data_IF_152462397092
#
_entry.id   IF_152462397092
#
_cell.length_a   1.000
_cell.length_b   1.000
_cell.length_c   1.000
_cell.angle_alpha   90.00
_cell.angle_beta   90.00
_cell.angle_gamma   90.00
#
_symmetry.space_group_name_H-M   'P 1'
#
loop_
_entity.id
_entity.type
_entity.pdbx_description
1 polymer ?
#
# COMPACT_ATOMS: atom_id res chain seq x y z
N UNK A 1 -26.19 0.02 11.79
CA UNK A 1 -24.76 -0.70 11.14
C UNK A 1 -23.24 -0.14 11.72
N UNK A 2 -22.43 -0.25 12.10
CA UNK A 2 -21.28 0.04 12.20
C UNK A 2 -21.07 1.29 10.96
N UNK A 3 -20.41 2.36 11.66
CA UNK A 3 -19.38 3.25 10.42
C UNK A 3 -18.72 2.69 9.40
N UNK A 4 -18.77 3.34 8.43
CA UNK A 4 -18.06 3.07 7.24
C UNK A 4 -16.44 2.99 7.31
N UNK A 5 -16.20 1.86 7.01
CA UNK A 5 -14.29 2.25 7.77
C UNK A 5 -13.46 2.82 6.49
N UNK A 6 -12.51 4.05 7.17
CA UNK A 6 -10.88 4.36 6.22
C UNK A 6 -10.25 3.06 6.67
N UNK A 7 -9.60 3.23 4.89
CA UNK A 7 -8.53 2.53 4.34
C UNK A 7 -7.56 3.58 4.02
N UNK A 8 -6.23 3.42 5.17
CA UNK A 8 -4.84 4.17 4.49
C UNK A 8 -4.20 3.09 3.82
N UNK A 9 -3.14 3.28 2.83
CA UNK A 9 -2.05 2.56 2.06
C UNK A 9 -1.08 3.06 2.78
N UNK A 10 0.08 2.25 2.64
CA UNK A 10 1.55 2.94 2.89
C UNK A 10 2.48 1.62 1.75
N UNK A 11 3.00 2.25 0.23
CA UNK A 11 4.02 0.95 -0.65
C UNK A 11 5.19 1.64 -0.61
N UNK A 12 5.96 0.52 -1.03
CA UNK A 12 7.08 0.47 -1.58
C UNK A 12 7.31 0.33 -3.18
N UNK A 13 8.05 1.02 -4.25
CA UNK A 13 7.85 0.72 -5.56
C UNK A 13 9.18 0.90 -6.07
N UNK A 14 9.26 0.31 -6.81
CA UNK A 14 10.88 0.14 -7.84
C UNK A 14 10.63 1.45 -8.94
N UNK A 15 9.75 2.64 -8.67
CA UNK A 15 9.75 3.71 -9.34
C UNK A 15 7.97 4.55 -9.24
N UNK A 16 8.29 5.36 -9.64
CA UNK A 16 6.98 6.85 -9.85
C UNK A 16 5.29 6.54 -10.04
N UNK A 17 5.39 5.26 -11.25
CA UNK A 17 4.48 4.79 -11.50
C UNK A 17 4.21 3.45 -11.72
N UNK A 18 3.15 2.66 -11.69
CA UNK A 18 2.57 1.34 -11.91
C UNK A 18 2.48 0.83 -13.31
N UNK A 19 3.22 -0.33 -13.59
CA UNK A 19 3.67 -0.56 -15.22
C UNK A 19 4.80 -1.17 -15.65
N UNK A 20 5.56 0.20 -15.80
CA UNK A 20 6.73 0.18 -16.06
C UNK A 20 7.98 -0.22 -15.04
N UNK A 21 6.97 0.13 -13.49
CA UNK A 21 7.40 0.12 -12.27
C UNK A 21 7.14 -0.89 -11.21
N UNK A 22 7.41 -1.94 -10.47
CA UNK A 22 6.80 -2.82 -9.81
C UNK A 22 6.26 -2.03 -8.31
N UNK A 23 5.35 -2.55 -7.72
CA UNK A 23 4.72 -2.42 -6.82
C UNK A 23 5.04 -3.52 -5.47
N UNK A 24 6.25 -2.99 -4.78
CA UNK A 24 7.28 -4.35 -4.19
C UNK A 24 6.33 -4.62 -2.22
N UNK A 25 6.29 -3.21 -1.70
CA UNK A 25 5.53 -3.96 -0.51
C UNK A 25 4.33 -2.64 -0.68
N UNK A 26 3.39 -3.83 0.24
CA UNK A 26 1.56 -3.06 0.30
C UNK A 26 1.80 -3.51 2.13
N UNK A 27 1.42 -2.04 2.84
CA UNK A 27 0.82 -1.97 3.93
C UNK A 27 -0.54 -1.29 4.06
N UNK A 28 -1.26 -2.00 4.23
CA UNK A 28 -2.96 -1.45 4.50
C UNK A 28 -3.05 -1.61 6.30
N UNK A 29 -3.76 -0.22 6.62
CA UNK A 29 -5.32 -0.48 7.96
C UNK A 29 -6.42 0.10 7.38
N UNK A 30 -7.30 -0.58 8.42
CA UNK A 30 -8.65 0.05 8.11
C UNK A 30 -8.51 0.26 9.68
N UNK A 31 -9.25 1.36 9.56
CA UNK A 31 -9.38 2.52 11.09
C UNK A 31 -10.91 2.57 10.73
N UNK A 32 -12.09 2.57 12.23
CA UNK A 32 -13.01 3.46 12.14
C UNK A 32 -13.15 5.08 11.63
N UNK A 33 -14.00 5.97 12.10
CA UNK A 33 -14.03 7.00 11.66
C UNK A 33 -13.50 7.95 12.83
N UNK A 34 -13.36 7.47 14.09
CA UNK A 34 -12.96 7.91 15.23
C UNK A 34 -11.40 7.48 15.49
N UNK A 35 -10.59 6.67 14.19
CA UNK A 35 -9.12 6.63 14.39
C UNK A 35 -8.85 5.56 15.17
N UNK A 36 -9.94 4.51 15.35
CA UNK A 36 -9.52 3.03 15.78
C UNK A 36 -9.12 2.06 15.12
N UNK A 37 -8.01 1.38 15.28
CA UNK A 37 -7.63 0.34 14.53
C UNK A 37 -8.30 -0.70 14.32
N UNK A 38 -8.87 -1.40 13.09
CA UNK A 38 -10.18 -2.57 12.82
C UNK A 38 -9.02 -3.78 12.80
N UNK A 39 -8.41 -3.33 11.74
CA UNK A 39 -7.31 -4.94 10.77
C UNK A 39 -6.53 -4.47 9.98
N UNK A 40 -5.17 -4.64 10.26
CA UNK A 40 -3.87 -4.76 9.27
C UNK A 40 -3.99 -5.60 7.85
N UNK A 41 -3.29 -5.33 6.83
CA UNK A 41 -3.05 -6.09 5.70
C UNK A 41 -1.34 -5.42 5.54
N UNK A 42 -0.39 -6.67 5.42
CA UNK A 42 0.91 -6.11 4.55
C UNK A 42 1.03 -7.87 3.65
N UNK A 43 1.47 -7.17 2.81
CA UNK A 43 2.21 -8.38 1.75
C UNK A 43 3.89 -7.39 0.83
N UNK A 44 4.74 -8.41 0.74
CA UNK A 44 5.40 -8.56 -0.17
C UNK A 44 5.14 -9.04 -1.37
N UNK A 45 5.34 -8.00 -2.38
CA UNK A 45 4.69 -8.29 -3.99
C UNK A 45 5.77 -8.61 -4.59
N UNK A 46 5.65 -9.50 -5.54
CA UNK A 46 6.89 -10.00 -6.71
C UNK A 46 6.90 -8.70 -7.34
N UNK A 47 8.10 -8.95 -8.27
CA UNK A 47 8.15 -7.98 -9.38
C UNK A 47 7.40 -8.50 -10.72
N UNK A 48 6.77 -7.25 -11.52
CA UNK A 48 5.98 -7.32 -12.86
C UNK A 48 7.06 -7.85 -13.59
N UNK A 49 7.07 -8.83 -14.67
CA UNK A 49 7.60 -9.24 -15.67
C UNK A 49 7.56 -7.89 -16.80
N UNK A 50 8.90 -7.67 -16.57
CA UNK A 50 9.48 -6.53 -18.04
C UNK A 50 9.18 -5.24 -17.05
N UNK A 51 8.81 -5.06 -15.53
CA UNK A 51 9.38 -4.09 -15.38
C UNK A 51 10.58 -3.39 -14.92
N UNK A 52 10.75 -2.24 -14.80
CA UNK A 52 12.30 -2.31 -14.88
C UNK A 52 12.57 -1.20 -13.22
N UNK A 53 13.59 -1.29 -12.60
CA UNK A 53 14.20 -0.63 -11.30
C UNK A 53 14.27 1.35 -11.70
N UNK A 54 13.30 2.03 -11.65
CA UNK A 54 13.76 3.30 -11.78
C UNK A 54 14.99 4.04 -11.42
N UNK A 55 15.97 5.05 -11.91
CA UNK A 55 17.19 5.58 -11.33
C UNK A 55 17.05 6.16 -9.86
N UNK A 56 16.17 6.98 -9.42
CA UNK A 56 15.86 7.51 -8.29
C UNK A 56 15.67 6.19 -7.56
N UNK A 57 14.63 5.82 -8.13
CA UNK A 57 14.50 4.27 -6.70
C UNK A 57 15.62 3.52 -6.35
N UNK A 58 16.85 3.38 -7.35
CA UNK A 58 17.49 2.60 -6.75
C UNK A 58 18.88 3.54 -6.92
N UNK A 59 19.11 4.85 -6.27
CA UNK A 59 19.28 5.57 -5.51
C UNK A 59 19.31 4.61 -4.35
N UNK A 60 17.92 5.44 -3.87
CA UNK A 60 17.18 4.82 -2.31
C UNK A 60 17.36 3.88 -2.06
N UNK A 61 17.33 2.96 -2.86
CA UNK A 61 17.45 1.23 -2.46
C UNK A 61 18.96 1.18 -1.93
N UNK A 62 20.00 1.78 -2.90
CA UNK A 62 21.28 1.76 -2.13
C UNK A 62 21.46 2.20 -0.67
N UNK A 63 20.96 3.71 -0.53
CA UNK A 63 20.99 3.63 0.76
C UNK A 63 20.59 2.66 1.95
N UNK A 64 19.52 1.74 1.28
CA UNK A 64 18.68 1.49 2.30
C UNK A 64 18.51 -0.35 2.07
N UNK A 65 19.81 -1.09 1.76
CA UNK A 65 20.28 -1.89 1.48
C UNK A 65 18.79 -3.28 1.94
N UNK A 66 18.95 -3.30 2.87
CA UNK A 66 18.29 -4.27 4.04
C UNK A 66 16.75 -4.03 3.89
N UNK A 67 16.35 -2.75 3.76
CA UNK A 67 15.03 -2.95 3.03
C UNK A 67 14.29 -3.23 1.96
N UNK A 68 15.62 -2.97 1.39
CA UNK A 68 14.89 -3.41 -0.08
C UNK A 68 15.32 -5.27 -0.17
N UNK A 69 16.01 -5.92 0.26
CA UNK A 69 15.84 -7.30 0.65
C UNK A 69 14.96 -7.54 1.57
N UNK A 70 14.68 -6.99 2.05
CA UNK A 70 13.37 -7.23 2.63
C UNK A 70 12.27 -7.16 2.14
N UNK A 71 12.20 -6.64 1.14
CA UNK A 71 10.59 -6.53 0.24
C UNK A 71 10.86 -8.04 -0.33
N UNK A 72 11.91 -8.25 -0.72
CA UNK A 72 12.08 -9.80 -1.89
C UNK A 72 11.66 -10.96 -0.71
N UNK A 73 11.33 -10.80 0.69
CA UNK A 73 11.42 -12.13 1.69
C UNK A 73 9.99 -12.24 1.26
N UNK A 74 10.04 -13.92 1.06
CA UNK A 74 8.51 -14.34 0.99
C UNK A 74 7.38 -13.34 0.48
N UNK A 75 8.56 -12.90 -1.11
CA UNK A 75 7.52 -12.03 -2.20
C UNK A 75 6.78 -13.38 -2.51
N UNK A 76 5.35 -12.60 -2.77
CA UNK A 76 4.16 -13.39 -3.76
C UNK A 76 3.86 -12.84 -4.91
N UNK A 77 3.42 -13.42 -6.06
CA UNK A 77 2.94 -12.94 -7.10
C UNK A 77 1.98 -11.84 -6.83
N UNK A 78 1.83 -11.10 -7.87
CA UNK A 78 0.94 -10.10 -8.07
C UNK A 78 -0.11 -10.22 -7.66
N UNK A 79 -0.71 -11.24 -8.46
CA UNK A 79 -2.45 -11.78 -9.02
C UNK A 79 -2.75 -12.30 -7.29
N UNK A 80 -2.38 -13.22 -7.08
CA UNK A 80 -2.24 -13.52 -5.49
C UNK A 80 -2.43 -13.12 -4.45
N UNK A 81 -1.52 -11.75 -4.07
CA UNK A 81 -1.50 -10.67 -3.40
C UNK A 81 -2.19 -10.14 -3.44
N UNK A 82 -2.98 -9.78 -4.83
CA UNK A 82 -3.81 -8.51 -4.38
C UNK A 82 -5.43 -9.10 -4.99
N UNK A 83 -5.27 -10.40 -5.11
CA UNK A 83 -7.02 -11.35 -4.52
C UNK A 83 -7.00 -11.31 -3.02
N UNK A 84 -5.40 -11.83 -2.60
CA UNK A 84 -5.89 -11.75 -0.51
C UNK A 84 -5.97 -10.22 -0.54
N UNK A 85 -5.16 -9.08 -1.22
CA UNK A 85 -5.98 -7.66 -0.80
C UNK A 85 -6.74 -7.45 -0.59
N UNK A 86 -8.18 -8.05 -2.19
CA UNK A 86 -9.09 -7.51 -2.20
C UNK A 86 -10.38 -8.25 -1.42
N UNK A 87 -9.92 -9.78 -1.03
CA UNK A 87 -10.84 -10.22 0.24
C UNK A 87 -10.74 -10.21 1.66
N UNK A 88 -9.51 -9.40 2.28
CA UNK A 88 -9.48 -8.54 3.17
C UNK A 88 -10.37 -7.63 2.93
N UNK A 89 -10.26 -6.72 2.28
CA UNK A 89 -11.23 -5.73 1.69
C UNK A 89 -12.37 -5.99 1.93
N UNK A 90 -13.02 -6.72 1.36
CA UNK A 90 -14.38 -7.45 1.46
C UNK A 90 -14.81 -7.89 2.81
N UNK A 91 -13.90 -8.29 3.72
CA UNK A 91 -14.29 -8.99 5.24
C UNK A 91 -14.27 -7.66 5.81
N UNK A 92 -14.17 -6.76 5.79
CA UNK A 92 -14.48 -5.37 6.62
C UNK A 92 -15.76 -5.09 6.75
N UNK A 93 -15.82 -4.35 7.99
CA UNK A 93 -17.19 -4.17 8.30
C UNK A 93 -17.72 -3.03 6.85
N UNK A 94 -18.63 -3.07 6.55
CA UNK A 94 -19.51 -1.91 5.74
C UNK A 94 -18.99 -1.51 4.59
N UNK A 95 -18.67 -0.40 4.19
CA UNK A 95 -17.87 -0.44 2.54
C UNK A 95 -17.07 0.96 2.65
N UNK A 96 -15.51 0.12 2.83
CA UNK A 96 -14.69 1.41 3.20
C UNK A 96 -14.62 1.95 1.78
N UNK A 97 -13.67 3.00 2.85
CA UNK A 97 -13.55 4.84 2.08
C UNK A 97 -11.72 4.75 1.78
N UNK A 98 -11.40 4.50 0.38
CA UNK A 98 -9.83 4.91 0.29
C UNK A 98 -9.39 6.20 1.36
N UNK A 99 -8.62 6.06 1.92
CA UNK A 99 -8.36 7.73 1.77
C UNK A 99 -6.53 7.94 1.17
N UNK A 100 -6.51 9.04 0.29
CA UNK A 100 -5.68 9.15 -0.68
C UNK A 100 -4.57 10.34 -0.46
N UNK A 101 -3.44 10.71 -0.12
CA UNK A 101 -2.73 11.58 -0.20
C UNK A 101 -2.30 11.52 -1.85
N UNK A 102 -2.81 12.96 -2.29
CA UNK A 102 -2.67 12.89 -4.14
C UNK A 102 -0.78 13.31 -4.37
N UNK A 103 -0.53 13.46 -3.43
CA UNK A 103 0.98 14.05 -3.47
C UNK A 103 1.71 12.48 -3.19
N UNK A 104 1.06 11.11 -3.08
CA UNK A 104 1.90 10.23 -2.71
C UNK A 104 1.49 9.19 -3.96
N UNK A 105 2.51 8.46 -4.54
CA UNK A 105 2.63 6.97 -5.51
C UNK A 105 1.12 6.19 -5.21
N UNK A 106 0.83 6.01 -3.58
CA UNK A 106 -0.18 4.58 -3.09
C UNK A 106 -1.43 4.69 -3.79
N UNK A 107 -2.15 6.09 -3.93
CA UNK A 107 -3.50 5.86 -4.35
C UNK A 107 -3.42 4.94 -6.41
N UNK A 108 -2.29 5.30 -7.14
CA UNK A 108 -1.79 5.33 -8.46
C UNK A 108 -1.42 3.69 -8.34
N UNK A 109 -0.93 3.09 -7.57
CA UNK A 109 -0.79 1.66 -7.58
C UNK A 109 -1.58 0.85 -7.14
N UNK A 110 -1.99 1.37 -5.93
CA UNK A 110 -3.19 0.38 -5.59
C UNK A 110 -4.42 0.15 -6.10
N UNK A 111 -4.73 1.60 -7.42
CA UNK A 111 -5.48 1.40 -7.98
C UNK A 111 -5.68 0.38 -9.30
N UNK A 112 -4.28 0.92 -9.69
CA UNK A 112 -3.46 -0.07 -11.13
C UNK A 112 -3.55 -1.49 -10.51
N UNK A 113 -2.87 -1.98 -9.41
CA UNK A 113 -2.69 -3.25 -9.59
C UNK A 113 -3.94 -4.17 -9.01
N UNK A 114 -5.01 -3.55 -8.64
CA UNK A 114 -6.20 -3.87 -8.32
C UNK A 114 -7.17 -4.15 -9.39
N UNK A 115 -7.06 -2.96 -10.43
CA UNK A 115 -7.21 -3.27 -11.55
C UNK A 115 -7.05 -4.52 -12.54
N UNK A 116 -5.45 -4.58 -12.82
CA UNK A 116 -5.12 -5.30 -13.25
C UNK A 116 -5.32 -6.65 -12.90
N UNK A 117 -5.00 -7.36 -11.59
CA UNK A 117 -5.15 -8.31 -10.80
C UNK A 117 -6.32 -8.75 -10.42
N UNK A 118 -7.51 -8.05 -10.64
CA UNK A 118 -8.61 -8.57 -9.65
C UNK A 118 -9.71 -7.63 -10.60
N UNK A 119 -9.51 -6.63 -11.35
CA UNK A 119 -10.81 -6.24 -11.97
C UNK A 119 -11.72 -5.05 -11.83
N UNK A 120 -11.87 -4.68 -10.66
CA UNK A 120 -12.02 -4.30 -9.95
C UNK A 120 -11.67 -2.81 -8.79
N UNK A 121 -12.29 -1.82 -7.99
CA UNK A 121 -11.89 -1.17 -7.30
C UNK A 121 -13.01 -1.90 -6.16
N UNK A 122 -12.58 -2.70 -4.82
CA UNK A 122 -13.16 -3.19 -3.79
C UNK A 122 -13.72 -1.72 -2.86
N UNK A 123 -13.52 -0.22 -2.87
CA UNK A 123 -13.84 0.92 -1.90
C UNK A 123 -15.24 1.20 -2.92
N UNK A 124 -15.36 1.80 -1.71
CA UNK A 124 -17.47 2.77 -1.92
C UNK A 124 -16.79 3.92 -2.38
N UNK A 125 -15.32 4.42 -2.26
CA UNK A 125 -15.28 5.49 -2.97
C UNK A 125 -13.85 6.19 -2.49
N UNK A 126 -13.12 7.33 -3.21
CA UNK A 126 -11.74 7.26 -2.63
C UNK A 126 -11.94 8.95 -1.80
N UNK A 127 -11.51 9.30 -1.05
CA UNK A 127 -11.50 10.42 -0.12
C UNK A 127 -9.92 11.15 -0.46
N UNK A 128 -9.66 11.97 -1.02
CA UNK A 128 -8.56 13.33 -1.24
C UNK A 128 -8.43 13.37 -0.31
N UNK A 129 -7.69 12.90 1.29
CA UNK A 129 -7.06 14.14 2.67
C UNK A 129 -6.40 13.75 2.74
N UNK A 130 -5.10 14.62 2.18
CA UNK A 130 -3.69 14.26 2.90
C UNK A 130 -3.55 14.25 4.40
N UNK A 131 -4.22 15.63 5.28
CA UNK A 131 -4.34 15.84 6.75
C UNK A 131 -4.93 14.13 7.17
N UNK A 132 -6.18 13.68 6.72
CA UNK A 132 -6.72 12.15 7.09
C UNK A 132 -5.89 11.68 7.28
N UNK A 133 -5.30 11.34 5.85
CA UNK A 133 -4.29 10.20 5.60
C UNK A 133 -2.66 10.12 6.84
N UNK A 134 -2.37 11.60 6.52
CA UNK A 134 -0.97 11.56 7.68
C UNK A 134 -1.69 11.15 9.23
N UNK A 135 -3.15 11.84 9.76
CA UNK A 135 -3.60 11.02 11.24
C UNK A 135 -3.91 9.77 10.97
N UNK A 136 -4.15 8.94 9.86
CA UNK A 136 -4.63 7.71 9.50
C UNK A 136 -3.30 6.45 9.30
N UNK A 137 -1.92 7.22 9.20
CA UNK A 137 -0.67 6.72 8.59
C UNK A 137 -0.69 5.32 9.73
N UNK A 138 -0.28 4.70 8.50
CA UNK A 138 -0.60 2.93 8.58
C UNK A 138 1.52 2.45 8.57
N UNK A 139 2.15 3.33 7.93
CA UNK A 139 3.50 2.43 7.80
C UNK A 139 4.02 2.18 9.31
N UNK A 140 3.32 2.54 11.00
CA UNK A 140 3.75 2.06 12.03
C UNK A 140 3.67 0.36 11.73
N UNK A 141 2.74 -0.05 10.77
CA UNK A 141 2.45 -1.36 10.49
C UNK A 141 3.36 -2.09 9.33
N UNK A 142 4.05 -0.97 8.36
CA UNK A 142 5.33 -1.99 7.88
C UNK A 142 6.00 -2.85 8.40
N UNK A 143 6.71 -3.86 7.37
CA UNK A 143 7.49 -4.44 7.90
C UNK A 143 8.96 -4.04 7.69
N UNK A 144 9.36 -2.83 6.68
CA UNK A 144 10.23 -2.78 6.53
C UNK A 144 10.87 -1.77 7.70
N UNK A 145 12.24 -1.87 8.52
CA UNK A 145 12.56 -1.23 9.07
C UNK A 145 12.87 0.71 9.37
N UNK A 146 13.15 0.96 8.04
CA UNK A 146 13.37 2.43 8.05
C UNK A 146 11.50 2.90 8.26
N UNK A 147 10.57 2.37 8.04
CA UNK A 147 9.07 2.39 8.15
C UNK A 147 8.97 2.57 9.69
N UNK A 148 9.73 2.41 11.04
CA UNK A 148 9.47 2.17 12.27
C UNK A 148 10.36 3.52 12.72
N UNK A 149 11.64 3.92 12.33
CA UNK A 149 12.31 5.69 12.41
C UNK A 149 11.88 6.36 11.89
N UNK A 150 11.23 7.27 12.88
CA UNK A 150 11.29 8.62 12.86
C UNK A 150 12.02 9.66 11.60
N UNK A 151 11.33 9.73 10.48
CA UNK A 151 11.87 11.12 10.35
C UNK A 151 13.08 11.72 10.87
N UNK A 152 14.09 12.05 11.24
CA UNK A 152 14.66 12.77 11.85
C UNK A 152 14.85 14.01 11.00
N UNK A 153 14.13 14.80 12.10
CA UNK A 153 14.00 15.91 11.85
C UNK A 153 15.13 17.17 11.03
#
# INVERSE_FOLDING_TARGET
>A
MPPDPFVTTHIHTDGPIPGPHSLLTLTSAAVTGDGVPISTFTANVRELPGATLHPIALSHWRARADDWLHTRRASRPPAPAMTDYSRWLDELPGSPTFVADPARPDYVFVYWYLQRFVGRWPFAGTLLDPGLHDRLDCSAFCSLASCRVPLAS
#
